data_IF_351754086888
#
_entry.id   IF_351754086888
#
_cell.length_a   1.000
_cell.length_b   1.000
_cell.length_c   1.000
_cell.angle_alpha   90.00
_cell.angle_beta   90.00
_cell.angle_gamma   90.00
#
_symmetry.space_group_name_H-M   'P 1'
#
loop_
_entity.id
_entity.type
_entity.pdbx_description
1 polymer ?
#
# COMPACT_ATOMS: atom_id res chain seq x y z
N UNK A 1 29.12 -14.71 7.93
CA UNK A 1 28.41 -14.23 7.12
C UNK A 1 28.67 -12.70 7.11
N UNK A 2 28.90 -11.68 6.38
CA UNK A 2 29.31 -10.40 6.26
C UNK A 2 28.39 -9.65 6.03
N UNK A 3 28.17 -8.98 7.54
CA UNK A 3 27.53 -7.58 7.51
C UNK A 3 26.90 -6.99 5.65
N UNK A 4 25.76 -7.23 5.15
CA UNK A 4 25.22 -6.95 4.05
C UNK A 4 24.61 -5.48 4.07
N UNK A 5 24.68 -4.69 5.31
CA UNK A 5 23.77 -3.59 4.98
C UNK A 5 24.73 -2.61 5.68
N UNK A 6 25.34 -2.04 5.26
CA UNK A 6 26.66 -0.53 5.15
C UNK A 6 26.64 0.47 3.96
N UNK A 7 25.06 0.52 3.67
CA UNK A 7 24.73 2.05 3.14
C UNK A 7 23.13 2.84 3.95
N UNK A 8 23.74 3.92 4.61
CA UNK A 8 22.91 4.74 5.63
C UNK A 8 21.81 5.04 4.78
N UNK A 9 22.05 5.29 3.41
CA UNK A 9 21.07 5.58 2.50
C UNK A 9 20.35 4.68 1.26
N UNK A 10 20.40 3.49 1.53
CA UNK A 10 20.05 2.50 1.05
C UNK A 10 18.37 2.13 1.11
N UNK A 11 18.17 1.54 2.22
CA UNK A 11 16.78 1.67 2.47
C UNK A 11 16.15 2.84 2.52
N UNK A 12 16.46 4.04 2.85
CA UNK A 12 15.60 5.09 2.58
C UNK A 12 15.32 5.11 0.67
N UNK A 13 16.48 5.46 0.26
CA UNK A 13 16.32 5.04 -1.69
C UNK A 13 15.51 4.41 -2.26
N UNK A 14 15.61 2.90 -1.45
CA UNK A 14 14.76 1.88 -1.76
C UNK A 14 13.47 1.81 -1.85
N UNK A 15 12.81 2.69 -0.31
CA UNK A 15 11.94 2.93 0.19
C UNK A 15 10.98 4.40 -0.57
N UNK A 16 11.93 5.48 -1.00
CA UNK A 16 11.49 6.46 -1.91
C UNK A 16 11.44 6.31 -3.26
N UNK A 17 11.95 5.27 -4.19
CA UNK A 17 12.17 4.28 -5.28
C UNK A 17 10.80 4.00 -5.64
N UNK A 18 10.43 2.88 -3.79
CA UNK A 18 9.06 2.12 -4.04
C UNK A 18 7.74 3.24 -4.47
N UNK A 19 8.07 4.10 -3.23
CA UNK A 19 6.48 5.11 -3.30
C UNK A 19 6.71 5.90 -4.89
N UNK A 20 7.55 6.61 -5.31
CA UNK A 20 7.61 7.37 -6.43
C UNK A 20 7.44 6.32 -7.83
N UNK A 21 7.01 4.76 -7.68
CA UNK A 21 7.06 3.75 -8.69
C UNK A 21 5.41 4.05 -8.62
N UNK A 22 5.42 3.48 -7.13
CA UNK A 22 3.81 3.26 -7.28
C UNK A 22 2.44 4.59 -7.17
N UNK A 23 3.52 5.92 -7.09
CA UNK A 23 2.83 7.45 -7.47
C UNK A 23 2.54 7.39 -8.72
N UNK A 24 3.62 6.79 -9.88
CA UNK A 24 3.93 6.86 -11.13
C UNK A 24 2.76 5.84 -11.53
N UNK A 25 2.78 4.78 -11.21
CA UNK A 25 1.53 3.44 -11.33
C UNK A 25 -0.26 4.12 -11.47
N UNK A 26 -0.11 4.76 -10.44
CA UNK A 26 -1.69 5.16 -10.34
C UNK A 26 -2.17 6.40 -11.17
N UNK A 27 -0.83 6.97 -11.33
CA UNK A 27 -1.25 8.48 -12.46
C UNK A 27 -0.94 7.80 -13.99
N UNK A 28 -0.21 6.68 -14.19
CA UNK A 28 -0.14 6.47 -15.54
C UNK A 28 -1.95 5.91 -16.42
N UNK A 29 -2.78 5.70 -15.85
CA UNK A 29 -3.76 5.38 -15.87
C UNK A 29 -4.56 6.80 -16.28
N UNK A 30 -4.22 7.59 -16.06
CA UNK A 30 -4.87 9.46 -16.59
C UNK A 30 -4.26 9.98 -17.72
N UNK A 31 -3.07 9.61 -17.75
CA UNK A 31 -2.43 9.74 -19.24
C UNK A 31 -2.80 9.12 -20.33
N UNK A 32 -3.26 8.09 -20.10
CA UNK A 32 -3.91 6.96 -21.25
C UNK A 32 -5.27 7.66 -22.12
N UNK A 33 -5.21 8.01 -23.32
CA UNK A 33 -6.49 8.16 -23.88
C UNK A 33 -6.74 9.42 -24.00
N UNK A 34 -7.58 10.47 -24.66
CA UNK A 34 -8.69 11.58 -24.61
C UNK A 34 -10.04 11.14 -23.69
N UNK A 35 -10.24 11.32 -22.83
CA UNK A 35 -10.86 10.79 -21.71
C UNK A 35 -12.56 10.89 -22.84
N UNK A 36 -13.32 9.97 -23.04
CA UNK A 36 -14.80 9.95 -23.29
C UNK A 36 -15.49 11.04 -21.84
N UNK A 37 -17.03 11.54 -22.36
CA UNK A 37 -17.38 11.95 -21.31
C UNK A 37 -17.97 11.13 -20.26
N UNK A 38 -17.95 9.74 -20.16
CA UNK A 38 -18.15 8.86 -19.46
C UNK A 38 -16.78 8.79 -18.49
N UNK A 39 -15.65 8.64 -18.85
CA UNK A 39 -14.16 8.61 -17.79
C UNK A 39 -14.03 9.92 -17.56
N UNK A 40 -14.32 11.25 -18.21
CA UNK A 40 -13.96 12.19 -17.10
C UNK A 40 -14.82 12.50 -16.46
N UNK A 41 -16.58 12.22 -16.31
CA UNK A 41 -17.40 12.41 -15.42
C UNK A 41 -17.21 11.31 -14.43
N UNK A 42 -16.60 10.25 -14.57
CA UNK A 42 -16.41 8.93 -13.39
C UNK A 42 -14.94 9.37 -12.95
N UNK A 43 -14.19 10.19 -13.57
CA UNK A 43 -13.12 10.66 -12.77
C UNK A 43 -13.22 11.91 -11.68
N UNK A 44 -13.89 12.68 -12.43
CA UNK A 44 -14.66 13.78 -11.29
C UNK A 44 -14.80 13.09 -10.15
N UNK A 45 -16.29 12.41 -10.44
CA UNK A 45 -16.67 11.93 -8.87
C UNK A 45 -16.06 11.23 -8.27
N UNK A 46 -15.02 10.52 -8.95
CA UNK A 46 -14.00 9.24 -8.29
C UNK A 46 -13.07 10.44 -7.08
N UNK A 47 -12.60 11.30 -7.64
CA UNK A 47 -11.79 12.40 -7.43
C UNK A 47 -12.07 13.24 -6.12
N UNK A 48 -13.99 13.51 -6.36
CA UNK A 48 -14.55 13.84 -5.14
C UNK A 48 -15.12 12.94 -4.66
N UNK A 49 -15.27 11.96 -4.48
CA UNK A 49 -15.41 11.17 -3.40
C UNK A 49 -13.66 10.98 -2.50
N UNK A 50 -13.08 10.87 -2.97
CA UNK A 50 -11.46 10.64 -2.66
C UNK A 50 -11.51 11.31 -1.85
N UNK A 51 -11.75 13.13 -1.81
CA UNK A 51 -11.52 14.30 -1.21
C UNK A 51 -12.62 13.87 -0.48
N UNK A 52 -13.41 13.44 -0.06
CA UNK A 52 -14.77 13.02 1.36
C UNK A 52 -14.06 12.47 2.32
N UNK A 53 -13.36 11.39 1.76
CA UNK A 53 -12.97 10.33 2.25
C UNK A 53 -11.46 10.73 2.74
N UNK A 54 -10.77 11.62 2.25
CA UNK A 54 -9.69 12.09 3.02
C UNK A 54 -9.74 12.70 4.54
N UNK A 55 -11.29 12.98 4.79
CA UNK A 55 -11.75 13.86 5.78
C UNK A 55 -11.91 12.79 6.82
N UNK A 56 -12.33 12.03 7.01
CA UNK A 56 -12.56 10.76 7.62
C UNK A 56 -10.56 9.96 8.36
N UNK A 57 -10.15 10.12 6.83
CA UNK A 57 -9.04 9.74 7.03
C UNK A 57 -7.96 10.40 7.77
N UNK A 58 -8.06 11.75 7.54
CA UNK A 58 -7.00 12.18 8.31
C UNK A 58 -7.30 12.65 9.78
N UNK A 59 -8.68 12.61 10.21
CA UNK A 59 -8.81 12.52 11.51
C UNK A 59 -8.80 11.37 12.20
N UNK A 60 -8.29 9.93 11.39
CA UNK A 60 -8.10 8.39 11.97
C UNK A 60 -7.00 8.80 12.19
N UNK A 61 -5.73 9.87 10.94
CA UNK A 61 -4.25 9.45 11.45
C UNK A 61 -4.21 10.94 12.40
N UNK A 62 -4.71 11.85 12.72
CA UNK A 62 -4.64 12.71 13.66
C UNK A 62 -4.74 11.78 15.28
N UNK A 63 -6.01 10.93 15.16
CA UNK A 63 -6.48 10.49 16.57
C UNK A 63 -5.13 9.37 16.75
N UNK A 64 -4.82 8.64 15.40
CA UNK A 64 -4.07 7.80 15.89
C UNK A 64 -2.55 8.45 16.22
N UNK A 65 -2.18 9.54 15.93
CA UNK A 65 -0.60 10.14 15.98
C UNK A 65 -0.93 10.35 17.39
N UNK A 66 -1.85 11.20 18.18
CA UNK A 66 -1.84 11.34 19.34
C UNK A 66 -1.82 10.13 20.38
N UNK A 67 -3.01 9.03 20.16
CA UNK A 67 -3.34 7.97 21.24
C UNK A 67 -1.62 7.62 21.29
N UNK A 68 -0.99 7.54 20.15
CA UNK A 68 0.62 6.32 20.13
C UNK A 68 1.76 7.30 20.24
N UNK A 69 1.21 8.71 20.47
CA UNK A 69 2.57 10.00 20.75
C UNK A 69 3.41 9.48 19.32
N UNK A 70 2.97 9.77 18.42
CA UNK A 70 3.80 9.34 17.41
C UNK A 70 4.02 11.15 17.00
N UNK A 71 5.06 11.12 16.15
CA UNK A 71 5.19 12.84 15.09
C UNK A 71 4.43 12.20 14.02
N UNK A 72 3.31 13.23 13.46
CA UNK A 72 2.53 13.46 12.52
C UNK A 72 3.63 12.97 11.22
N UNK A 73 4.60 13.38 11.17
CA UNK A 73 5.73 12.85 10.07
C UNK A 73 6.11 11.29 9.79
N UNK A 74 6.29 10.71 10.74
CA UNK A 74 5.95 9.72 10.76
C UNK A 74 5.10 8.68 10.02
N UNK A 75 3.53 9.17 10.87
CA UNK A 75 2.71 8.57 10.37
C UNK A 75 2.27 9.12 8.77
N UNK A 76 2.78 10.38 8.44
CA UNK A 76 2.85 10.26 7.45
C UNK A 76 3.47 9.74 6.12
N UNK A 77 4.78 9.46 6.54
CA UNK A 77 5.87 8.54 5.52
C UNK A 77 4.85 6.88 6.04
N UNK A 78 4.69 6.08 7.39
CA UNK A 78 3.90 5.49 7.20
C UNK A 78 2.82 5.03 6.49
N UNK A 79 1.73 5.91 6.28
CA UNK A 79 0.52 6.44 5.02
C UNK A 79 1.26 6.39 3.53
N UNK A 80 2.48 7.16 3.14
CA UNK A 80 2.64 6.85 1.86
C UNK A 80 3.02 5.32 1.73
N UNK A 81 3.81 5.01 2.63
CA UNK A 81 4.11 3.64 2.27
C UNK A 81 3.15 2.62 2.38
N UNK A 82 2.08 2.12 2.86
CA UNK A 82 0.91 1.95 3.03
C UNK A 82 -0.11 2.02 1.93
N UNK A 83 0.02 3.20 1.23
CA UNK A 83 -1.13 3.40 0.17
C UNK A 83 -0.21 3.30 -1.11
N UNK A 84 0.96 3.76 -1.48
CA UNK A 84 1.89 3.42 -2.89
C UNK A 84 2.39 2.65 -3.01
N UNK A 85 3.07 1.60 -2.08
CA UNK A 85 4.19 0.48 -2.35
C UNK A 85 3.18 -0.58 -2.28
N UNK A 86 1.84 -0.44 -1.07
CA UNK A 86 1.48 -1.68 -1.28
C UNK A 86 0.37 -1.56 -2.60
N UNK A 87 -0.23 -0.68 -3.09
CA UNK A 87 -0.85 -0.61 -4.51
C UNK A 87 -0.32 -1.29 -5.33
N UNK A 88 1.15 -0.33 -5.53
CA UNK A 88 1.57 -0.93 -6.61
C UNK A 88 2.31 -2.47 -6.97
N UNK A 89 3.11 -3.15 -5.59
CA UNK A 89 3.40 -4.63 -5.57
C UNK A 89 1.95 -5.45 -5.50
N UNK A 90 0.86 -4.73 -5.02
CA UNK A 90 -0.79 -6.10 -4.98
C UNK A 90 -0.59 -5.80 -6.28
N UNK A 91 -0.80 -4.88 -6.83
CA UNK A 91 -0.98 -4.67 -7.85
C UNK A 91 -0.78 -5.73 -9.48
N UNK A 92 0.79 -5.90 -9.05
CA UNK A 92 1.61 -6.45 -9.96
C UNK A 92 1.12 -8.43 -9.68
N UNK A 93 1.22 -8.35 -7.92
CA UNK A 93 1.08 -9.92 -7.31
C UNK A 93 -0.33 -10.08 -7.80
N UNK A 94 -1.27 -9.51 -7.69
CA UNK A 94 -2.80 -9.91 -8.07
C UNK A 94 -2.68 -10.67 -8.97
N UNK A 95 -2.19 -9.55 -10.48
CA UNK A 95 -1.94 -10.19 -11.61
C UNK A 95 -1.61 -11.54 -11.82
N UNK A 96 -0.30 -12.00 -11.25
CA UNK A 96 0.50 -13.01 -11.45
C UNK A 96 -0.20 -13.85 -10.39
N UNK A 97 -0.59 -14.06 -8.98
CA UNK A 97 -1.04 -14.94 -8.70
C UNK A 97 -2.99 -15.38 -9.56
N UNK A 98 -3.44 -14.43 -10.24
CA UNK A 98 -4.73 -14.63 -11.19
C UNK A 98 -4.52 -15.24 -12.29
N UNK A 99 -3.31 -15.38 -12.65
CA UNK A 99 -2.69 -16.11 -13.76
C UNK A 99 -2.45 -17.81 -12.91
N UNK A 100 -1.39 -17.62 -12.43
CA UNK A 100 -1.49 -19.16 -11.62
C UNK A 100 -2.99 -19.82 -11.08
N UNK A 101 -3.99 -18.85 -10.36
CA UNK A 101 -4.89 -19.68 -10.38
C UNK A 101 -5.85 -20.53 -11.36
N UNK A 102 -5.54 -19.30 -12.86
CA UNK A 102 -6.46 -19.83 -14.07
C UNK A 102 -5.77 -21.28 -14.26
N UNK A 103 -4.43 -21.58 -14.24
CA UNK A 103 -3.79 -22.70 -14.68
C UNK A 103 -4.33 -23.71 -13.73
N UNK A 104 -4.49 -23.09 -12.23
CA UNK A 104 -4.42 -24.76 -11.45
C UNK A 104 -6.12 -24.66 -11.04
N UNK A 105 -7.28 -23.92 -11.21
CA UNK A 105 -8.80 -24.15 -11.58
C UNK A 105 -9.15 -24.12 -12.67
N UNK A 106 -10.03 -25.08 -13.27
CA UNK A 106 -10.34 -25.35 -14.24
C UNK A 106 -11.66 -24.22 -14.41
N UNK A 107 -12.51 -24.25 -13.50
CA UNK A 107 -13.61 -23.31 -13.09
C UNK A 107 -13.54 -21.53 -13.71
N UNK A 108 -13.46 -21.18 -14.57
CA UNK A 108 -13.56 -19.31 -15.14
C UNK A 108 -14.42 -18.90 -14.26
N UNK A 109 -16.14 -19.35 -13.82
CA UNK A 109 -17.22 -18.46 -13.53
C UNK A 109 -16.65 -18.62 -12.03
N UNK A 110 -15.90 -19.65 -10.98
CA UNK A 110 -15.43 -19.31 -9.82
C UNK A 110 -14.25 -18.51 -9.42
N UNK A 111 -13.59 -18.52 -10.40
CA UNK A 111 -12.33 -17.76 -10.05
C UNK A 111 -12.75 -16.20 -10.65
N UNK A 112 -13.90 -15.95 -11.42
CA UNK A 112 -14.25 -14.70 -11.53
C UNK A 112 -14.76 -13.99 -10.64
N UNK A 113 -15.30 -14.76 -9.63
CA UNK A 113 -15.76 -14.23 -8.14
C UNK A 113 -14.23 -14.49 -7.34
N UNK A 114 -13.97 -15.35 -6.95
CA UNK A 114 -13.27 -15.35 -5.77
C UNK A 114 -11.82 -15.36 -5.96
N UNK A 115 -11.33 -14.54 -7.41
CA UNK A 115 -10.07 -14.28 -7.70
C UNK A 115 -9.34 -13.43 -6.31
N UNK A 116 -10.22 -12.52 -6.25
CA UNK A 116 -9.35 -11.41 -4.95
C UNK A 116 -9.76 -11.74 -4.12
N UNK A 117 -10.90 -12.62 -3.82
CA UNK A 117 -10.96 -13.12 -2.57
C UNK A 117 -9.09 -14.42 -1.97
N UNK A 118 -9.12 -15.20 -3.16
CA UNK A 118 -7.75 -16.26 -3.44
C UNK A 118 -6.77 -15.43 -3.06
N UNK A 119 -6.64 -14.16 -3.59
CA UNK A 119 -5.39 -13.48 -3.73
C UNK A 119 -4.97 -12.59 -3.05
N UNK A 120 -5.95 -12.21 -1.94
CA UNK A 120 -5.46 -11.16 -1.38
C UNK A 120 -5.17 -11.12 0.15
N UNK A 121 -4.69 -12.49 0.37
CA UNK A 121 -4.41 -13.12 1.83
C UNK A 121 -2.70 -13.62 1.17
N UNK A 122 -2.57 -13.68 -0.01
CA UNK A 122 -0.93 -14.22 -0.31
C UNK A 122 -0.58 -12.91 -0.58
N UNK A 123 -0.97 -12.20 -1.77
CA UNK A 123 -0.57 -11.35 -1.97
C UNK A 123 -0.55 -9.68 -1.54
N UNK A 124 -1.80 -9.31 -0.75
CA UNK A 124 -2.11 -8.13 -0.14
C UNK A 124 -1.53 -8.21 0.84
N UNK A 125 -2.10 -9.32 1.79
CA UNK A 125 -1.39 -9.05 3.69
C UNK A 125 -0.33 -8.74 3.50
N UNK A 126 0.44 -10.01 2.85
CA UNK A 126 2.35 -9.69 2.80
C UNK A 126 2.87 -8.77 2.25
N UNK A 127 2.45 -8.02 1.70
CA UNK A 127 2.41 -6.80 0.80
C UNK A 127 2.62 -5.51 1.66
N UNK A 128 1.00 -5.49 2.37
CA UNK A 128 0.85 -4.63 3.23
C UNK A 128 2.22 -4.98 4.49
N UNK A 129 2.18 -6.06 4.87
CA UNK A 129 3.35 -6.13 6.28
C UNK A 129 4.42 -5.62 5.70
N UNK A 130 4.76 -5.66 4.56
CA UNK A 130 6.02 -5.31 3.57
C UNK A 130 6.21 -3.99 3.70
N UNK A 131 5.72 -3.24 3.32
CA UNK A 131 5.69 -1.66 3.66
C UNK A 131 4.90 -1.35 5.07
N UNK A 132 4.72 -1.50 6.06
CA UNK A 132 5.14 -1.68 7.48
C UNK A 132 6.52 -2.13 7.80
N UNK A 133 6.78 -3.33 7.53
CA UNK A 133 8.44 -3.54 7.91
C UNK A 133 9.34 -2.73 7.45
N UNK A 134 9.28 -2.16 5.97
CA UNK A 134 10.41 -0.91 5.84
C UNK A 134 10.10 0.46 6.54
N UNK A 135 9.04 0.79 7.22
CA UNK A 135 8.45 2.04 7.42
C UNK A 135 9.42 1.62 8.82
N UNK A 136 8.77 0.65 9.60
CA UNK A 136 9.65 0.60 11.21
C UNK A 136 10.85 0.04 10.78
N UNK A 137 11.89 -0.02 9.57
CA UNK A 137 13.06 -0.42 9.53
C UNK A 137 13.76 1.25 9.28
N UNK A 138 12.85 2.19 8.52
CA UNK A 138 13.23 3.19 8.87
C UNK A 138 13.58 4.12 9.74
N UNK A 139 12.76 3.95 11.13
CA UNK A 139 12.40 4.60 11.97
C UNK A 139 12.27 3.55 12.73
N UNK A 140 13.58 3.23 13.59
CA UNK A 140 13.50 1.97 14.60
C UNK A 140 13.37 2.69 15.85
N UNK A 141 12.48 3.41 16.28
CA UNK A 141 12.22 4.02 17.84
C UNK A 141 11.22 3.71 18.46
N UNK A 142 10.38 2.40 18.05
CA UNK A 142 9.16 1.57 18.34
C UNK A 142 9.72 0.73 18.60
N UNK A 143 10.08 0.55 19.69
CA UNK A 143 10.37 -1.04 20.46
C UNK A 143 9.02 -1.60 20.25
N UNK A 144 8.88 -2.57 18.76
CA UNK A 144 7.49 -3.66 18.56
C UNK A 144 7.36 -4.43 20.18
N UNK A 145 8.76 -5.16 20.87
CA UNK A 145 8.52 -6.03 21.70
C UNK A 145 7.67 -5.13 23.01
N UNK A 146 7.69 -3.84 22.98
CA UNK A 146 7.05 -3.41 24.42
C UNK A 146 5.57 -3.01 23.99
N UNK A 147 5.21 -2.54 22.69
CA UNK A 147 3.99 -2.22 22.54
C UNK A 147 3.12 -3.48 22.20
N UNK A 148 3.87 -4.59 21.65
CA UNK A 148 2.80 -5.63 21.43
C UNK A 148 2.46 -6.63 22.90
N UNK A 149 3.54 -6.65 23.65
CA UNK A 149 3.10 -7.70 25.01
C UNK A 149 2.45 -6.48 25.83
N UNK A 150 2.54 -5.57 25.84
CA UNK A 150 1.86 -4.54 26.89
C UNK A 150 0.52 -4.64 26.68
N UNK A 151 -0.49 -4.86 28.35
CA UNK A 151 -1.63 -5.17 28.58
C UNK A 151 -2.09 -3.38 29.14
N UNK A 152 -2.28 -2.83 28.04
CA UNK A 152 -3.16 -1.51 28.14
C UNK A 152 -4.35 -1.57 27.33
#
# INVERSE_FOLDING_TARGET
MKRLIHSKWLLPSLFIALVLNGIEFEFLGLLSNVPTYQVASALILATSLFGLYLIPFSVGIYYLAKRYQMSGFLVAVASLGGIYISGFLASHGNQWMGQFWSHVIPSTSFLSHWNDALTAPIVEEPIKAFAAILVISLFPTIPLKKSLLSPY
#
